data_IF_307997466998
#
_entry.id   IF_307997466998
#
_cell.length_a   1.000
_cell.length_b   1.000
_cell.length_c   1.000
_cell.angle_alpha   90.00
_cell.angle_beta   90.00
_cell.angle_gamma   90.00
#
_symmetry.space_group_name_H-M   'P 1'
#
loop_
_entity.id
_entity.type
_entity.pdbx_description
1 polymer ?
#
# COMPACT_ATOMS: atom_id res chain seq x y z
N UNK A 1 -2.14 -12.58 6.00
CA UNK A 1 -1.76 -10.92 4.52
C UNK A 1 -2.06 -9.88 5.25
N UNK A 2 -2.66 -9.46 5.65
CA UNK A 2 -2.24 -7.68 5.92
C UNK A 2 -1.77 -8.62 7.73
N UNK A 3 -0.81 -7.77 8.32
CA UNK A 3 -0.24 -7.90 9.52
C UNK A 3 0.14 -6.34 9.78
N UNK A 4 0.04 -6.19 11.07
CA UNK A 4 0.95 -4.86 11.63
C UNK A 4 2.77 -5.60 11.94
N UNK A 5 3.15 -4.60 11.22
CA UNK A 5 4.48 -4.89 11.11
C UNK A 5 5.30 -3.07 12.21
N UNK A 6 6.04 -3.40 12.75
CA UNK A 6 6.75 -2.55 13.15
C UNK A 6 7.88 -1.67 12.37
N UNK A 7 8.08 -0.94 12.24
CA UNK A 7 9.67 0.03 11.94
C UNK A 7 10.29 0.92 12.91
N UNK A 8 11.47 0.99 12.68
CA UNK A 8 12.21 1.43 13.04
C UNK A 8 12.86 2.33 12.19
N UNK A 9 12.85 3.72 11.91
CA UNK A 9 13.64 4.56 10.98
C UNK A 9 13.83 5.95 11.49
N UNK A 10 14.78 6.09 10.63
CA UNK A 10 15.58 7.64 11.22
C UNK A 10 15.04 8.73 10.12
N UNK A 11 14.50 9.91 10.48
CA UNK A 11 13.93 11.11 9.80
C UNK A 11 14.56 12.06 10.25
N UNK A 12 15.10 12.67 9.15
CA UNK A 12 15.88 14.05 9.47
C UNK A 12 14.64 15.21 9.25
N UNK A 13 14.88 16.40 9.94
CA UNK A 13 13.93 17.37 9.98
C UNK A 13 15.10 18.68 9.63
N UNK A 14 14.90 19.62 8.23
CA UNK A 14 15.52 20.07 8.02
C UNK A 14 15.42 21.49 8.81
N UNK A 15 15.99 22.88 8.92
CA UNK A 15 15.86 23.92 9.46
C UNK A 15 14.80 24.36 8.97
N UNK A 16 14.14 24.39 7.25
CA UNK A 16 13.00 24.85 6.70
C UNK A 16 11.41 24.45 7.32
N UNK A 17 11.78 23.01 7.28
CA UNK A 17 10.58 22.44 8.18
C UNK A 17 10.38 23.19 9.22
N UNK A 18 11.11 23.50 9.97
CA UNK A 18 10.83 24.18 11.31
C UNK A 18 10.66 25.59 10.89
N UNK A 19 10.85 26.21 10.21
CA UNK A 19 10.34 27.50 9.56
C UNK A 19 9.19 27.71 9.42
N UNK A 20 8.46 26.54 8.82
CA UNK A 20 7.33 26.46 8.41
C UNK A 20 6.05 27.16 9.32
N UNK A 21 6.09 27.67 10.70
CA UNK A 21 5.33 27.86 11.32
C UNK A 21 5.43 26.93 12.60
N UNK A 22 4.13 27.54 13.65
CA UNK A 22 4.07 26.89 14.60
C UNK A 22 3.22 25.10 14.41
N UNK A 23 3.84 24.33 13.90
CA UNK A 23 3.80 22.85 13.57
C UNK A 23 4.76 22.23 14.76
N UNK A 24 3.74 21.32 15.16
CA UNK A 24 4.38 20.28 16.02
C UNK A 24 5.15 19.13 15.66
N UNK A 25 6.37 19.18 16.20
CA UNK A 25 7.43 18.07 15.35
C UNK A 25 6.47 17.01 15.14
N UNK A 26 5.63 16.36 16.02
CA UNK A 26 5.21 15.18 15.88
C UNK A 26 4.56 14.64 14.87
N UNK A 27 3.96 16.12 14.22
CA UNK A 27 2.77 16.48 12.77
C UNK A 27 4.06 16.18 11.63
N UNK A 28 5.02 16.83 11.79
CA UNK A 28 6.22 16.70 10.75
C UNK A 28 6.91 15.68 10.82
N UNK A 29 6.84 14.88 11.80
CA UNK A 29 7.93 13.29 11.45
C UNK A 29 6.81 12.64 10.88
N UNK A 30 5.47 12.22 11.50
CA UNK A 30 4.42 11.73 10.99
C UNK A 30 4.26 11.85 9.32
N UNK A 31 4.06 12.79 9.00
CA UNK A 31 4.09 13.57 7.28
C UNK A 31 5.24 12.84 6.90
N UNK A 32 6.75 13.40 7.32
CA UNK A 32 7.72 12.49 6.53
C UNK A 32 8.06 11.19 6.63
N UNK A 33 7.39 10.31 7.92
CA UNK A 33 7.05 9.20 7.58
C UNK A 33 6.02 8.24 6.66
N UNK A 34 5.33 8.93 6.64
CA UNK A 34 4.05 8.69 5.36
C UNK A 34 5.01 8.53 4.11
N UNK A 35 5.40 9.54 4.17
CA UNK A 35 5.93 10.15 2.09
C UNK A 35 7.27 9.22 2.11
N UNK A 36 7.78 8.18 3.03
CA UNK A 36 8.87 7.57 3.09
C UNK A 36 8.40 6.45 2.89
N UNK A 37 7.53 5.88 3.50
CA UNK A 37 7.33 4.51 3.76
C UNK A 37 5.99 4.23 3.08
N UNK A 38 4.75 5.01 2.95
CA UNK A 38 3.41 4.51 2.65
C UNK A 38 3.61 4.11 1.15
N UNK A 39 2.87 3.60 0.73
CA UNK A 39 2.50 3.10 -0.76
C UNK A 39 3.27 2.71 -1.49
N UNK A 40 4.71 1.75 -0.36
CA UNK A 40 5.81 1.23 -0.91
C UNK A 40 6.03 0.10 0.08
N UNK A 41 6.69 -0.45 -0.88
CA UNK A 41 7.36 -2.22 -0.38
C UNK A 41 8.58 -1.86 1.02
N UNK A 42 8.56 -2.37 2.27
CA UNK A 42 9.14 -1.96 3.00
C UNK A 42 9.70 -3.50 2.84
N UNK A 43 10.61 -3.80 4.64
CA UNK A 43 11.26 -5.48 4.70
C UNK A 43 10.45 -6.43 5.18
N UNK A 44 9.25 -5.56 5.69
CA UNK A 44 8.16 -6.46 6.06
C UNK A 44 6.26 -6.74 5.08
N UNK A 45 7.13 -6.02 4.10
CA UNK A 45 6.11 -5.99 2.62
C UNK A 45 5.62 -4.69 2.37
N UNK A 46 4.61 -4.55 1.64
CA UNK A 46 3.64 -3.47 1.02
C UNK A 46 3.18 -2.43 2.27
N UNK A 47 3.52 -1.38 2.39
CA UNK A 47 2.97 -1.05 3.82
C UNK A 47 1.54 0.09 2.71
N UNK A 48 0.48 -0.30 3.85
CA UNK A 48 -0.86 0.16 3.69
C UNK A 48 -0.89 1.24 3.38
N UNK A 49 -1.13 2.83 2.79
CA UNK A 49 -1.40 4.07 2.87
C UNK A 49 -2.07 4.76 3.94
N UNK A 50 -2.58 5.49 5.18
CA UNK A 50 -3.47 6.12 6.34
C UNK A 50 -3.04 4.91 7.22
N UNK A 51 -2.34 4.22 7.50
CA UNK A 51 -1.97 2.94 8.16
C UNK A 51 -1.00 3.32 9.15
N UNK A 52 -0.10 4.12 9.11
CA UNK A 52 1.22 4.18 9.75
C UNK A 52 0.98 4.91 10.74
N UNK A 53 1.13 4.87 12.36
CA UNK A 53 1.31 5.41 13.55
C UNK A 53 2.54 5.58 14.33
N UNK A 54 2.47 6.67 14.94
CA UNK A 54 4.07 6.62 15.41
C UNK A 54 3.68 6.47 17.00
N UNK A 55 4.63 5.58 17.13
CA UNK A 55 4.63 5.37 18.84
C UNK A 55 5.48 5.84 19.59
N UNK A 56 6.86 6.20 18.71
CA UNK A 56 7.81 6.82 19.90
C UNK A 56 8.96 7.16 18.94
N UNK A 57 9.42 8.05 19.88
CA UNK A 57 10.47 9.31 18.96
C UNK A 57 11.80 9.38 19.96
N UNK A 58 13.03 9.62 19.59
CA UNK A 58 14.16 9.81 20.02
C UNK A 58 14.04 11.07 20.68
N UNK A 59 14.81 11.77 21.31
CA UNK A 59 15.71 13.08 21.39
C UNK A 59 16.07 13.36 20.08
N UNK A 60 16.01 14.32 19.20
CA UNK A 60 16.68 15.08 18.07
C UNK A 60 18.00 15.16 18.60
N UNK A 61 19.18 14.59 17.51
CA UNK A 61 20.69 14.92 17.71
C UNK A 61 20.59 15.64 15.99
N UNK A 62 21.70 16.08 16.09
CA UNK A 62 22.25 16.92 14.90
C UNK A 62 23.85 15.70 14.38
N UNK A 63 23.45 15.35 13.02
CA UNK A 63 24.30 14.18 13.02
C UNK A 63 25.83 14.89 12.67
N UNK A 64 27.11 13.98 13.18
CA UNK A 64 28.08 14.49 13.07
C UNK A 64 28.53 14.35 12.06
N UNK A 65 29.27 15.60 10.88
CA UNK A 65 30.01 15.35 9.76
C UNK A 65 28.88 15.53 8.97
N UNK A 66 28.01 15.92 9.08
CA UNK A 66 26.98 16.53 7.84
C UNK A 66 26.81 18.10 8.39
N UNK A 67 27.49 18.72 7.48
CA UNK A 67 27.08 20.59 8.19
C UNK A 67 25.81 21.21 6.87
N UNK A 68 24.53 19.97 7.36
CA UNK A 68 23.16 20.38 6.80
C UNK A 68 22.16 21.44 7.48
N UNK A 69 22.90 21.22 8.96
CA UNK A 69 22.06 21.31 10.25
C UNK A 69 20.84 20.81 10.52
N UNK A 70 20.36 19.85 9.90
CA UNK A 70 19.41 18.64 9.98
C UNK A 70 18.90 18.10 11.40
N UNK A 71 18.10 18.05 12.28
CA UNK A 71 18.24 17.19 13.19
C UNK A 71 18.06 15.95 12.90
N UNK A 72 17.99 14.65 13.40
CA UNK A 72 17.96 13.28 13.05
C UNK A 72 16.97 13.26 14.45
N UNK A 73 15.77 12.37 13.88
CA UNK A 73 15.25 11.67 15.18
C UNK A 73 15.18 10.29 14.48
N UNK A 74 15.30 9.34 15.75
CA UNK A 74 15.20 7.61 15.45
C UNK A 74 13.34 7.56 16.06
N UNK A 75 12.67 6.90 15.49
CA UNK A 75 11.47 7.02 15.61
C UNK A 75 10.73 5.61 15.56
N UNK A 76 10.07 4.91 15.96
CA UNK A 76 9.44 3.82 16.35
C UNK A 76 8.04 4.16 15.73
N UNK A 77 7.54 3.14 14.73
CA UNK A 77 6.13 3.55 13.88
C UNK A 77 5.74 2.14 13.86
N UNK A 78 4.00 1.98 14.08
CA UNK A 78 3.16 0.52 13.82
C UNK A 78 2.18 0.99 12.34
N UNK A 79 2.70 0.02 11.50
CA UNK A 79 1.85 0.40 10.45
C UNK A 79 1.11 -1.34 9.64
N UNK A 80 0.04 -1.05 8.98
CA UNK A 80 -0.20 -2.51 8.23
C UNK A 80 0.14 -2.73 6.86
N UNK A 81 0.69 -3.94 6.65
CA UNK A 81 1.63 -4.19 5.53
C UNK A 81 0.88 -5.73 5.19
N UNK A 82 0.79 -5.47 3.75
CA UNK A 82 0.35 -6.48 2.99
C UNK A 82 1.69 -7.38 2.48
N UNK A 83 1.74 -8.37 2.72
CA UNK A 83 2.93 -9.51 2.32
C UNK A 83 1.96 -10.95 2.26
N UNK A 84 1.74 -11.53 0.96
CA UNK A 84 1.30 -12.56 0.64
C UNK A 84 2.35 -13.78 0.65
N UNK A 85 1.83 -14.82 1.64
CA UNK A 85 2.88 -15.78 1.45
C UNK A 85 2.36 -16.80 0.39
N UNK A 86 3.37 -17.99 0.00
CA UNK A 86 3.26 -18.88 -1.04
C UNK A 86 1.84 -20.06 -0.83
N UNK A 87 0.73 -19.87 -1.71
CA UNK A 87 -0.16 -20.62 -1.28
C UNK A 87 -1.37 -19.92 -0.61
N UNK A 88 -1.14 -18.71 -0.69
CA UNK A 88 -2.37 -17.71 -0.57
C UNK A 88 -2.95 -17.86 -1.73
N UNK A 89 -4.46 -17.84 -1.65
CA UNK A 89 -5.72 -17.45 -2.41
C UNK A 89 -6.52 -16.00 -2.45
N UNK A 90 -5.94 -15.36 -3.32
CA UNK A 90 -6.47 -13.54 -3.50
C UNK A 90 -6.95 -13.61 -4.24
N UNK A 91 -8.66 -12.47 -4.49
CA UNK A 91 -9.52 -12.05 -5.50
C UNK A 91 -8.39 -10.64 -5.97
N UNK A 92 -8.64 -10.91 -6.97
CA UNK A 92 -7.62 -9.43 -7.97
C UNK A 92 -8.58 -9.46 -8.97
N UNK A 93 -8.47 -7.60 -9.53
CA UNK A 93 -8.89 -7.48 -10.69
C UNK A 93 -8.30 -7.69 -11.85
N UNK A 94 -8.44 -8.45 -13.11
CA UNK A 94 -7.57 -8.13 -14.39
C UNK A 94 -7.28 -7.04 -14.71
N UNK A 95 -6.41 -6.62 -15.09
CA UNK A 95 -5.64 -5.36 -14.98
C UNK A 95 -5.79 -4.94 -16.57
N UNK A 96 -4.66 -6.14 -16.85
CA UNK A 96 -4.10 -6.40 -18.88
C UNK A 96 -4.08 -7.66 -19.47
N UNK A 97 -4.40 -8.25 -20.48
CA UNK A 97 -3.97 -9.58 -20.83
C UNK A 97 -3.25 -9.12 -22.01
N UNK A 98 -1.97 -9.88 -22.23
CA UNK A 98 -1.28 -10.09 -23.12
C UNK A 98 -0.86 -11.61 -23.40
N UNK A 99 -0.30 -11.88 -24.64
CA UNK A 99 -0.12 -13.11 -25.54
C UNK A 99 0.89 -14.17 -24.21
N UNK A 100 1.46 -13.33 -23.81
CA UNK A 100 2.41 -14.51 -22.51
C UNK A 100 1.17 -14.32 -21.43
N UNK A 101 0.49 -14.12 -21.00
CA UNK A 101 -0.49 -14.41 -19.70
C UNK A 101 -1.10 -12.79 -19.19
N UNK A 102 -1.83 -12.70 -18.09
CA UNK A 102 -2.76 -11.95 -17.79
C UNK A 102 -1.89 -11.32 -16.53
N UNK A 103 -2.48 -10.23 -16.28
CA UNK A 103 -2.08 -9.30 -15.38
C UNK A 103 -3.34 -8.80 -13.90
N UNK A 104 -2.86 -9.16 -12.65
CA UNK A 104 -4.31 -9.28 -12.02
C UNK A 104 -3.70 -8.26 -10.97
N UNK A 105 -4.65 -7.24 -10.30
CA UNK A 105 -4.54 -6.81 -9.32
C UNK A 105 -5.18 -6.77 -8.18
N UNK A 106 -4.05 -6.36 -7.01
CA UNK A 106 -5.05 -6.79 -5.37
C UNK A 106 -4.52 -5.77 -4.73
N UNK A 107 -5.82 -4.96 -4.08
CA UNK A 107 -5.28 -3.53 -3.74
C UNK A 107 -4.28 -2.92 -3.92
N UNK A 108 -3.95 -2.24 -5.31
CA UNK A 108 -2.73 -1.62 -5.58
C UNK A 108 -1.29 -1.74 -4.84
N UNK A 109 -1.41 -2.75 -3.95
CA UNK A 109 -0.13 -3.92 -3.69
C UNK A 109 0.47 -4.67 -3.78
N UNK A 110 -0.40 -5.82 -4.76
CA UNK A 110 0.23 -6.59 -5.15
C UNK A 110 -0.32 -6.57 -7.31
N UNK A 111 1.08 -7.07 -7.88
CA UNK A 111 0.61 -7.32 -9.57
C UNK A 111 1.28 -8.62 -9.17
N UNK A 112 0.03 -9.39 -10.09
CA UNK A 112 -0.21 -11.24 -9.87
C UNK A 112 0.07 -11.09 -11.47
N UNK A 113 1.23 -11.82 -11.92
CA UNK A 113 1.02 -12.39 -13.90
C UNK A 113 1.18 -13.61 -13.15
N UNK A 114 0.40 -14.02 -14.04
CA UNK A 114 -0.89 -15.80 -14.44
C UNK A 114 0.04 -15.96 -15.71
N UNK A 115 1.01 -16.62 -16.09
CA UNK A 115 1.37 -17.49 -17.27
C UNK A 115 0.78 -18.11 -18.14
N UNK A 116 0.73 -17.64 -19.07
CA UNK A 116 -0.11 -18.57 -20.05
C UNK A 116 0.34 -19.87 -20.20
N UNK A 117 1.48 -20.36 -20.45
CA UNK A 117 1.95 -21.96 -20.79
C UNK A 117 1.58 -22.34 -18.96
N UNK A 118 1.18 -21.95 -17.99
CA UNK A 118 0.66 -22.46 -16.64
C UNK A 118 -1.19 -23.34 -17.18
N UNK A 119 -1.60 -22.60 -17.71
CA UNK A 119 -3.16 -22.05 -18.31
C UNK A 119 -4.07 -22.82 -19.55
N UNK A 120 -2.73 -23.67 -20.21
CA UNK A 120 -3.00 -24.71 -21.41
C UNK A 120 -3.88 -24.99 -21.78
N UNK A 121 -4.93 -24.95 -22.39
CA UNK A 121 -6.19 -25.86 -22.08
C UNK A 121 -7.62 -25.30 -21.42
N UNK A 122 -7.63 -24.70 -20.55
CA UNK A 122 -8.05 -23.67 -20.08
C UNK A 122 -9.32 -22.39 -20.42
N UNK A 123 -10.23 -22.75 -21.31
CA UNK A 123 -11.12 -22.04 -22.22
C UNK A 123 -11.53 -21.37 -21.32
N UNK A 124 -11.61 -21.02 -20.03
CA UNK A 124 -12.32 -20.00 -18.68
C UNK A 124 -11.29 -19.04 -18.53
N UNK A 125 -9.64 -19.45 -18.84
CA UNK A 125 -9.29 -18.85 -18.26
C UNK A 125 -8.87 -17.71 -19.94
N UNK A 126 -9.48 -18.44 -21.17
CA UNK A 126 -8.72 -17.49 -22.53
C UNK A 126 -9.98 -16.37 -22.68
N UNK A 127 -11.05 -16.94 -22.04
CA UNK A 127 -12.15 -15.67 -22.24
C UNK A 127 -12.58 -14.30 -21.06
N UNK A 128 -11.35 -14.65 -19.95
CA UNK A 128 -11.45 -13.11 -19.12
C UNK A 128 -11.43 -12.29 -19.74
N UNK A 129 -11.76 -11.04 -19.91
CA UNK A 129 -11.93 -9.76 -19.66
C UNK A 129 -10.98 -8.81 -18.64
N UNK A 130 -11.08 -7.68 -19.37
CA UNK A 130 -10.45 -6.67 -18.18
C UNK A 130 -11.38 -6.34 -17.48
N UNK A 131 -11.25 -5.92 -16.17
CA UNK A 131 -12.16 -5.75 -15.02
C UNK A 131 -12.46 -6.75 -14.66
N UNK A 132 -12.69 -7.72 -14.97
CA UNK A 132 -12.96 -9.09 -14.22
C UNK A 132 -12.37 -9.76 -12.92
N UNK A 133 -13.18 -9.77 -11.77
CA UNK A 133 -12.51 -10.35 -10.74
C UNK A 133 -12.41 -11.78 -10.63
N UNK A 134 -11.05 -12.56 -10.14
CA UNK A 134 -10.63 -13.73 -10.45
C UNK A 134 -10.03 -14.28 -8.94
N UNK A 135 -10.13 -15.47 -8.98
CA UNK A 135 -9.29 -15.88 -7.85
C UNK A 135 -7.98 -16.81 -8.64
N UNK A 136 -7.21 -16.41 -7.72
CA UNK A 136 -5.61 -16.37 -8.06
C UNK A 136 -4.87 -17.16 -6.57
N UNK A 137 -4.55 -18.28 -6.97
CA UNK A 137 -3.04 -18.76 -5.64
C UNK A 137 -2.24 -17.72 -6.18
N UNK A 138 -1.33 -17.29 -5.43
CA UNK A 138 0.23 -17.54 -5.20
C UNK A 138 0.87 -18.34 -5.07
N UNK A 139 1.81 -18.69 -6.20
CA UNK A 139 3.00 -19.40 -6.35
C UNK A 139 4.44 -18.76 -5.48
N UNK A 140 4.36 -18.21 -6.24
CA UNK A 140 5.44 -16.63 -5.93
C UNK A 140 5.77 -15.52 -5.25
N UNK A 141 6.57 -14.60 -4.69
CA UNK A 141 6.23 -13.06 -4.48
C UNK A 141 7.32 -12.77 -4.21
N UNK A 142 7.58 -11.73 -5.14
CA UNK A 142 9.26 -11.20 -4.73
C UNK A 142 8.97 -9.49 -5.14
N UNK A 143 9.68 -8.78 -4.15
CA UNK A 143 9.56 -7.54 -3.94
C UNK A 143 11.01 -7.03 -3.71
N UNK A 144 11.43 -6.01 -3.22
CA UNK A 144 12.26 -5.17 -2.95
C UNK A 144 11.92 -3.74 -2.17
N UNK A 145 13.34 -3.28 -1.34
CA UNK A 145 12.70 -2.23 -0.56
C UNK A 145 12.17 -1.31 -1.54
N UNK A 146 11.48 0.00 -1.00
CA UNK A 146 10.95 0.98 -2.06
C UNK A 146 10.12 0.49 -3.38
N UNK A 147 9.90 -0.62 -3.98
CA UNK A 147 9.29 -1.13 -4.86
C UNK A 147 8.09 -0.20 -4.82
N UNK A 148 7.14 -0.02 -5.66
CA UNK A 148 5.48 0.57 -5.83
C UNK A 148 4.65 -0.47 -5.66
N UNK A 149 4.91 -1.85 -5.67
CA UNK A 149 4.27 -2.74 -5.72
C UNK A 149 4.85 -4.26 -5.69
N UNK A 150 4.62 -5.38 -4.64
CA UNK A 150 4.60 -6.30 -4.95
C UNK A 150 4.27 -7.77 -6.30
N UNK A 151 5.87 -7.99 -6.77
CA UNK A 151 5.28 -8.67 -7.95
C UNK A 151 5.01 -10.49 -7.27
N UNK A 152 3.73 -10.59 -8.05
CA UNK A 152 3.65 -12.65 -7.53
C UNK A 152 3.23 -12.61 -8.96
N UNK A 153 3.95 -14.38 -8.93
CA UNK A 153 3.29 -15.17 -10.12
C UNK A 153 1.93 -16.24 -9.49
N UNK A 154 1.25 -16.17 -10.20
CA UNK A 154 0.19 -17.01 -9.52
C UNK A 154 -0.73 -18.00 -10.66
N UNK A 155 -1.31 -18.95 -10.27
CA UNK A 155 -2.53 -19.39 -10.61
C UNK A 155 -3.54 -19.17 -10.58
N UNK A 156 -4.28 -19.10 -11.53
CA UNK A 156 -6.41 -18.72 -11.58
C UNK A 156 -6.66 -20.02 -11.40
N UNK A 157 -7.52 -19.98 -10.42
CA UNK A 157 -8.71 -21.12 -9.56
C UNK A 157 -9.81 -20.88 -10.40
N UNK A 158 -10.46 -19.70 -10.66
CA UNK A 158 -11.73 -19.31 -11.16
C UNK A 158 -11.83 -18.48 -11.35
N UNK A 159 -13.73 -17.99 -11.76
CA UNK A 159 -14.11 -16.95 -11.92
C UNK A 159 -14.49 -16.28 -10.81
N UNK A 160 -14.73 -15.13 -10.01
CA UNK A 160 -15.74 -14.54 -8.65
C UNK A 160 -16.24 -13.84 -9.47
N UNK A 161 -17.99 -14.29 -9.07
CA UNK A 161 -19.54 -13.30 -9.34
C UNK A 161 -19.26 -12.22 -8.11
N UNK A 162 -18.45 -11.64 -7.42
CA UNK A 162 -18.65 -10.41 -6.64
C UNK A 162 -17.43 -9.65 -7.10
N UNK A 163 -17.89 -7.84 -7.27
CA UNK A 163 -17.30 -7.10 -7.34
C UNK A 163 -16.36 -6.73 -5.85
N UNK A 164 -14.83 -7.11 -6.09
CA UNK A 164 -14.22 -6.61 -4.47
C UNK A 164 -14.69 -5.41 -4.04
N UNK A 165 -14.96 -5.65 -2.13
CA UNK A 165 -15.17 -4.22 -1.63
C UNK A 165 -14.43 -2.86 -1.97
N UNK A 166 -15.51 -2.03 -2.61
CA UNK A 166 -14.56 -1.12 -2.96
C UNK A 166 -14.46 -0.02 -1.78
N UNK A 167 -12.82 0.15 -1.19
CA UNK A 167 -13.09 1.01 0.03
C UNK A 167 -13.83 2.25 -0.33
N UNK A 168 -15.03 2.27 0.28
CA UNK A 168 -15.73 3.94 0.62
C UNK A 168 -15.04 4.69 0.94
N UNK A 169 -14.29 5.84 0.20
CA UNK A 169 -14.38 6.79 0.66
C UNK A 169 -15.51 7.76 0.72
N UNK A 170 -15.40 7.87 2.47
CA UNK A 170 -16.79 8.79 2.98
C UNK A 170 -16.64 10.05 2.09
N UNK A 171 -17.78 10.03 0.92
CA UNK A 171 -18.01 11.82 0.73
C UNK A 171 -19.60 12.03 1.50
N UNK A 172 -19.46 13.03 1.87
CA UNK A 172 -20.35 14.00 2.35
C UNK A 172 -21.97 13.83 2.58
N UNK A 173 -22.46 13.63 3.93
CA UNK A 173 -22.91 14.20 4.56
C UNK A 173 -22.94 16.02 4.75
N UNK A 174 -23.36 16.48 3.53
CA UNK A 174 -23.25 17.98 3.87
C UNK A 174 -24.87 18.05 2.88
N UNK A 175 -25.73 18.45 3.19
CA UNK A 175 -26.90 18.76 2.49
C UNK A 175 -28.15 18.03 3.19
N UNK A 176 -28.22 18.38 4.61
CA UNK A 176 -30.00 18.68 5.03
C UNK A 176 -29.32 19.78 6.49
N UNK A 177 -29.58 21.01 6.00
CA UNK A 177 -29.94 22.02 6.93
C UNK A 177 -29.94 23.38 6.13
N UNK A 178 -31.46 23.25 5.54
CA UNK A 178 -31.84 24.74 4.88
C UNK A 178 -33.29 24.27 4.05
N UNK A 179 -33.99 24.37 5.61
CA UNK A 179 -35.67 24.08 5.11
C UNK A 179 -36.47 24.00 6.56
N UNK A 180 -36.06 24.83 7.28
CA UNK A 180 -36.84 25.58 8.52
C UNK A 180 -37.01 27.00 8.95
N UNK A 181 -37.17 27.89 8.58
CA UNK A 181 -37.41 29.49 8.95
C UNK A 181 -38.37 29.56 7.76
N UNK A 182 -39.63 29.77 7.91
CA UNK A 182 -40.37 30.77 6.84
C UNK A 182 -41.54 30.21 7.34
N UNK A 183 -42.27 30.40 8.92
CA UNK A 183 -43.78 30.70 8.85
C UNK A 183 -44.06 31.52 10.27
#
# INVERSE_FOLDING_TARGET
METVALFEEKIPITPRDLSRGSVQIENLISEKLALKLEGRCSLHGFVLPGTLKLLSRSVGYIEKGRNTGDIVYHIQAEGNVIYPPDGTVLQGEVLRKNKMGMFVNYKDAVRIILPRDLHIGNEEFDTLQLGEVVKVEIKKSRFQVNDEYILSVGMYLGKTMSKPPVAESAENNEDELEEEEKE
#
